data_IF_063501660679
#
_entry.id   IF_063501660679
#
_cell.length_a   1.000
_cell.length_b   1.000
_cell.length_c   1.000
_cell.angle_alpha   90.00
_cell.angle_beta   90.00
_cell.angle_gamma   90.00
#
_symmetry.space_group_name_H-M   'P 1'
#
loop_
_entity.id
_entity.type
_entity.pdbx_description
1 polymer ?
#
# COMPACT_ATOMS: atom_id res chain seq x y z
N UNK A 1 -48.75 -12.13 15.24
CA UNK A 1 -47.59 -12.07 16.24
C UNK A 1 -46.34 -12.61 16.09
N UNK A 2 -46.37 -13.74 15.92
CA UNK A 2 -45.19 -14.61 15.45
C UNK A 2 -44.25 -14.21 14.02
N UNK A 3 -45.10 -14.00 13.12
CA UNK A 3 -44.66 -13.44 11.83
C UNK A 3 -43.97 -12.33 12.38
N UNK A 4 -44.47 -10.92 12.94
CA UNK A 4 -44.18 -9.93 13.16
C UNK A 4 -42.47 -9.93 14.18
N UNK A 5 -42.37 -11.00 15.17
CA UNK A 5 -41.34 -11.45 15.82
C UNK A 5 -40.43 -11.98 14.98
N UNK A 6 -40.47 -13.16 13.93
CA UNK A 6 -40.03 -13.42 12.82
C UNK A 6 -39.12 -12.56 12.11
N UNK A 7 -40.07 -11.29 11.58
CA UNK A 7 -39.31 -10.36 11.00
C UNK A 7 -38.64 -9.28 11.53
N UNK A 8 -38.91 -9.26 12.68
CA UNK A 8 -37.42 -8.61 13.78
C UNK A 8 -36.34 -9.12 14.24
N UNK A 9 -36.49 -10.34 14.15
CA UNK A 9 -35.20 -11.03 13.70
C UNK A 9 -34.61 -11.46 12.75
N UNK A 10 -34.84 -10.91 11.58
CA UNK A 10 -34.21 -11.07 10.15
C UNK A 10 -33.15 -9.76 10.52
N UNK A 11 -34.24 -8.82 10.47
CA UNK A 11 -33.81 -7.43 10.59
C UNK A 11 -32.60 -7.46 11.74
N UNK A 12 -32.55 -7.52 12.53
CA UNK A 12 -31.30 -7.84 13.85
C UNK A 12 -30.15 -8.32 13.45
N UNK A 13 -30.51 -9.63 12.78
CA UNK A 13 -29.65 -10.96 12.52
C UNK A 13 -28.84 -9.71 10.63
N UNK A 14 -29.67 -9.35 10.13
CA UNK A 14 -29.45 -8.03 8.86
C UNK A 14 -28.24 -7.30 9.12
N UNK A 15 -28.64 -6.58 10.26
CA UNK A 15 -28.03 -5.25 10.82
C UNK A 15 -26.66 -5.96 11.24
N UNK A 16 -26.90 -6.94 12.09
CA UNK A 16 -25.51 -7.70 12.73
C UNK A 16 -24.60 -7.94 12.02
N UNK A 17 -25.09 -8.68 10.43
CA UNK A 17 -24.01 -9.20 9.42
C UNK A 17 -23.39 -7.85 8.76
N UNK A 18 -24.29 -6.93 8.43
CA UNK A 18 -23.94 -5.33 7.93
C UNK A 18 -22.53 -4.97 8.70
N UNK A 19 -22.62 -4.80 9.94
CA UNK A 19 -22.23 -4.40 10.90
C UNK A 19 -20.95 -5.26 10.99
N UNK A 20 -20.73 -6.50 10.52
CA UNK A 20 -19.58 -7.47 10.58
C UNK A 20 -18.66 -6.88 9.40
N UNK A 21 -19.52 -6.89 8.25
CA UNK A 21 -18.49 -6.75 6.52
C UNK A 21 -17.72 -5.68 7.29
N UNK A 22 -18.91 -4.10 7.74
CA UNK A 22 -17.90 -2.98 7.70
C UNK A 22 -16.71 -2.62 8.55
N UNK A 23 -17.08 -3.95 9.64
CA UNK A 23 -15.38 -4.22 10.83
C UNK A 23 -14.46 -4.76 9.84
N UNK A 24 -14.70 -5.62 8.85
CA UNK A 24 -13.55 -6.08 7.82
C UNK A 24 -12.74 -4.69 7.44
N UNK A 25 -11.39 -4.61 8.08
CA UNK A 25 -10.47 -3.45 7.42
C UNK A 25 -9.55 -4.50 6.85
N UNK A 26 -9.62 -4.96 5.95
CA UNK A 26 -8.54 -5.61 4.96
C UNK A 26 -7.23 -4.41 4.44
N UNK A 27 -6.92 -3.77 5.86
CA UNK A 27 -5.25 -2.73 5.21
C UNK A 27 -4.36 -4.24 4.95
N UNK A 28 -3.27 -4.17 3.75
CA UNK A 28 -2.40 -4.83 3.60
C UNK A 28 -1.58 -4.90 4.56
N UNK A 29 -1.51 -6.18 5.55
CA UNK A 29 -0.61 -6.36 6.39
C UNK A 29 0.91 -6.53 5.82
N UNK A 30 1.78 -5.40 6.20
CA UNK A 30 3.22 -5.58 6.36
C UNK A 30 3.28 -7.09 6.65
N UNK A 31 4.59 -7.73 5.55
CA UNK A 31 4.86 -9.10 5.45
C UNK A 31 6.03 -8.80 5.92
N UNK A 32 6.97 -8.65 5.65
CA UNK A 32 8.24 -8.13 5.89
C UNK A 32 8.84 -7.42 5.22
N UNK A 33 10.28 -7.22 5.99
CA UNK A 33 11.16 -5.80 4.85
C UNK A 33 12.55 -6.78 5.56
N UNK A 34 13.23 -5.93 4.46
CA UNK A 34 14.74 -6.46 4.42
C UNK A 34 15.64 -5.88 3.95
N UNK A 35 16.49 -5.14 4.87
CA UNK A 35 17.41 -4.22 4.57
C UNK A 35 19.29 -4.88 4.91
N UNK A 36 20.10 -4.73 3.92
CA UNK A 36 21.30 -5.09 4.03
C UNK A 36 22.30 -4.03 5.21
N UNK A 37 22.83 -5.28 5.78
CA UNK A 37 23.56 -4.81 7.03
C UNK A 37 24.83 -3.48 6.28
N UNK A 38 25.28 -3.40 5.12
CA UNK A 38 26.14 -2.79 4.67
C UNK A 38 25.19 -1.69 3.73
N UNK A 39 25.81 -0.95 3.43
CA UNK A 39 25.37 0.32 2.72
C UNK A 39 24.09 1.29 3.43
N UNK A 40 25.16 2.22 4.58
CA UNK A 40 24.42 2.60 5.38
C UNK A 40 24.72 4.43 4.81
N UNK A 41 24.04 5.09 4.82
CA UNK A 41 23.90 6.51 4.00
C UNK A 41 23.96 7.49 4.87
N UNK A 42 24.27 8.70 5.01
CA UNK A 42 24.51 9.63 5.91
C UNK A 42 23.17 10.53 5.62
N UNK A 43 22.51 11.30 6.70
CA UNK A 43 21.03 11.40 6.63
C UNK A 43 21.23 13.51 5.84
N UNK A 44 22.04 13.55 5.21
CA UNK A 44 22.46 15.10 4.37
C UNK A 44 23.23 14.41 2.96
N UNK A 45 22.95 13.38 2.08
CA UNK A 45 23.73 13.20 1.71
C UNK A 45 22.72 13.28 0.17
N UNK A 46 24.19 13.40 -1.04
CA UNK A 46 23.04 13.29 -2.49
C UNK A 46 22.08 11.54 -2.65
N UNK A 47 22.83 10.71 -1.74
CA UNK A 47 22.30 9.30 -1.64
C UNK A 47 20.46 9.62 -1.34
N UNK A 48 20.91 10.24 -0.11
CA UNK A 48 19.20 10.92 0.59
C UNK A 48 18.23 11.22 -0.33
N UNK A 49 19.02 12.52 -0.72
CA UNK A 49 17.99 13.21 -1.47
C UNK A 49 17.61 12.41 -2.89
N UNK A 50 18.58 11.53 -3.51
CA UNK A 50 17.85 10.97 -4.96
C UNK A 50 17.02 9.88 -4.20
N UNK A 51 17.25 9.49 -3.30
CA UNK A 51 16.42 8.13 -2.75
C UNK A 51 14.87 8.97 -2.54
N UNK A 52 14.73 10.07 -1.88
CA UNK A 52 13.64 11.09 -1.79
C UNK A 52 12.88 11.42 -3.11
N UNK A 53 13.51 11.51 -4.08
CA UNK A 53 13.37 11.57 -5.27
C UNK A 53 12.36 10.66 -6.29
N UNK A 54 13.54 9.59 -5.95
CA UNK A 54 12.93 8.46 -6.59
C UNK A 54 11.04 7.92 -5.55
N UNK A 55 11.66 8.19 -4.30
CA UNK A 55 10.11 7.80 -3.68
C UNK A 55 9.05 8.48 -3.65
N UNK A 56 8.93 9.76 -4.38
CA UNK A 56 8.35 10.64 -4.82
C UNK A 56 7.58 10.08 -6.26
N UNK A 57 8.92 10.17 -7.15
CA UNK A 57 8.57 9.59 -8.66
C UNK A 57 7.51 8.21 -8.40
N UNK A 58 8.14 7.40 -7.77
CA UNK A 58 7.40 6.02 -7.61
C UNK A 58 5.70 6.07 -7.00
N UNK A 59 5.55 6.84 -6.12
CA UNK A 59 4.25 7.23 -5.92
C UNK A 59 3.66 7.78 -6.79
N UNK A 60 4.01 8.82 -7.37
CA UNK A 60 3.07 9.52 -8.53
C UNK A 60 2.78 8.42 -9.69
N UNK A 61 3.45 7.60 -9.72
CA UNK A 61 3.31 6.52 -10.76
C UNK A 61 2.56 5.48 -10.45
N UNK A 62 2.03 5.12 -9.18
CA UNK A 62 1.38 4.32 -8.41
C UNK A 62 -0.16 4.36 -8.61
N UNK A 63 -0.47 5.98 -8.81
CA UNK A 63 -1.68 5.95 -9.06
C UNK A 63 -2.37 5.62 -10.37
N UNK A 64 -1.68 5.70 -11.39
CA UNK A 64 -1.90 4.68 -13.07
C UNK A 64 -1.29 3.57 -13.28
N UNK A 65 -0.47 2.96 -12.43
CA UNK A 65 0.42 1.91 -13.42
C UNK A 65 0.57 0.90 -12.10
N UNK A 66 0.43 -0.46 -12.24
CA UNK A 66 0.59 -1.57 -11.44
C UNK A 66 2.07 -1.82 -11.44
N UNK A 67 3.25 -1.70 -11.98
CA UNK A 67 4.65 -1.87 -11.93
C UNK A 67 4.98 -0.67 -12.52
N UNK A 68 5.92 0.08 -11.91
CA UNK A 68 7.07 1.01 -12.50
C UNK A 68 8.78 1.21 -12.20
N UNK A 69 9.19 1.18 -12.53
CA UNK A 69 10.80 1.33 -12.75
C UNK A 69 11.34 2.66 -12.82
N UNK A 70 12.16 3.17 -12.04
CA UNK A 70 13.07 4.46 -11.94
C UNK A 70 14.41 4.16 -11.53
N UNK A 71 15.00 5.04 -11.87
CA UNK A 71 16.50 5.99 -11.34
C UNK A 71 16.90 7.10 -11.67
N UNK A 72 17.09 7.48 -9.81
CA UNK A 72 17.67 8.73 -9.46
C UNK A 72 18.94 8.95 -9.31
N UNK A 73 19.67 10.30 -10.03
CA UNK A 73 21.20 10.41 -10.28
C UNK A 73 22.10 10.20 -10.40
N UNK A 74 22.52 10.50 -11.23
CA UNK A 74 24.12 9.94 -12.69
C UNK A 74 25.48 9.73 -12.06
N UNK A 75 25.90 9.28 -11.12
CA UNK A 75 26.96 8.76 -9.94
C UNK A 75 26.94 7.79 -9.45
N UNK A 76 28.03 7.28 -9.58
CA UNK A 76 27.68 5.41 -8.64
C UNK A 76 27.89 5.35 -7.51
N UNK A 77 28.10 6.52 -6.68
CA UNK A 77 28.06 6.44 -5.44
C UNK A 77 26.47 7.33 -5.22
N UNK A 78 25.94 7.58 -5.81
CA UNK A 78 24.64 8.14 -5.46
C UNK A 78 23.40 7.72 -6.29
N UNK A 79 23.26 7.37 -6.92
CA UNK A 79 22.33 6.55 -8.09
C UNK A 79 22.00 5.65 -6.89
N UNK A 80 20.39 5.78 -7.08
CA UNK A 80 19.62 5.25 -6.91
C UNK A 80 18.85 4.39 -7.64
N UNK A 81 18.29 3.21 -7.32
CA UNK A 81 17.63 2.18 -8.07
C UNK A 81 16.48 1.88 -7.70
N UNK A 82 15.02 1.56 -8.15
CA UNK A 82 13.88 1.17 -7.90
C UNK A 82 12.62 1.58 -8.80
N UNK A 83 12.04 -0.09 -7.93
CA UNK A 83 10.37 -0.36 -8.70
C UNK A 83 9.45 -0.65 -7.57
N UNK A 84 7.97 -0.47 -7.70
CA UNK A 84 6.87 -1.43 -7.39
C UNK A 84 6.32 -2.45 -7.90
N UNK A 85 5.72 -2.96 -7.40
CA UNK A 85 4.74 -4.11 -7.65
C UNK A 85 3.28 -4.12 -7.42
N UNK A 86 2.46 -3.70 -7.86
CA UNK A 86 1.17 -4.06 -7.26
C UNK A 86 0.58 -5.22 -7.39
N UNK A 87 -0.45 -5.82 -6.58
CA UNK A 87 -1.04 -6.71 -7.39
C UNK A 87 -2.15 -6.73 -8.26
N UNK A 88 -1.88 -7.13 -9.42
CA UNK A 88 -2.81 -6.77 -10.59
C UNK A 88 -4.40 -6.78 -10.54
N UNK A 89 -4.54 -7.58 -9.63
CA UNK A 89 -6.11 -7.54 -9.14
C UNK A 89 -6.84 -6.29 -8.74
N UNK A 90 -6.20 -5.29 -7.77
CA UNK A 90 -6.45 -4.15 -7.39
C UNK A 90 -6.73 -3.41 -8.54
N UNK A 91 -7.79 -2.90 -9.12
CA UNK A 91 -7.98 -1.34 -9.80
C UNK A 91 -7.47 -0.49 -8.89
N UNK A 92 -6.36 0.23 -10.30
CA UNK A 92 -5.56 1.42 -9.80
C UNK A 92 -6.38 2.54 -9.42
N UNK A 93 -7.78 2.23 -8.93
CA UNK A 93 -8.45 3.95 -8.33
C UNK A 93 -8.27 3.48 -6.52
N UNK A 94 -7.32 4.37 -6.23
CA UNK A 94 -7.69 4.62 -4.91
C UNK A 94 -8.51 6.15 -5.13
#
# INVERSE_FOLDING_TARGET
MIISLLHRSKVIYFLFLFFLIKSLDAQPAHLYSYCYESGNYTANSLYKSNLDSLLSVLRSQSYTKGFYSDVSGFSSTTTVYGNYLCRGEVSSSM
#
